data_IF_146244757201
#
_entry.id   IF_146244757201
#
_cell.length_a   1.000
_cell.length_b   1.000
_cell.length_c   1.000
_cell.angle_alpha   90.00
_cell.angle_beta   90.00
_cell.angle_gamma   90.00
#
_symmetry.space_group_name_H-M   'P 1'
#
loop_
_entity.id
_entity.type
_entity.pdbx_description
1 polymer ?
#
# COMPACT_ATOMS: atom_id res chain seq x y z
N UNK A 1 18.32 -13.82 2.57
CA UNK A 1 17.79 -15.19 2.86
C UNK A 1 16.37 -14.75 2.69
N UNK A 2 15.81 -16.12 2.56
CA UNK A 2 14.15 -16.19 1.78
C UNK A 2 13.28 -15.45 3.25
N UNK A 3 13.71 -15.04 4.48
CA UNK A 3 13.05 -14.33 5.30
C UNK A 3 12.89 -12.69 5.11
N UNK A 4 14.36 -12.64 4.30
CA UNK A 4 14.21 -11.02 4.67
C UNK A 4 13.59 -10.81 3.01
N UNK A 5 13.88 -11.90 1.91
CA UNK A 5 12.87 -11.70 0.80
C UNK A 5 11.74 -11.81 1.30
N UNK A 6 11.13 -12.41 1.73
CA UNK A 6 9.69 -12.57 2.39
C UNK A 6 9.09 -11.20 2.25
N UNK A 7 9.64 -11.05 3.81
CA UNK A 7 9.67 -9.57 4.22
C UNK A 7 9.48 -8.59 3.25
N UNK A 8 10.71 -8.04 2.34
CA UNK A 8 10.61 -7.21 1.39
C UNK A 8 9.63 -7.12 0.88
N UNK A 9 9.19 -8.67 0.48
CA UNK A 9 7.70 -8.81 -0.97
C UNK A 9 6.20 -8.31 0.17
N UNK A 10 6.50 -7.97 1.18
CA UNK A 10 5.52 -8.02 2.15
C UNK A 10 5.64 -6.36 2.44
N UNK A 11 6.50 -6.17 2.23
CA UNK A 11 6.51 -4.42 2.41
C UNK A 11 6.29 -3.59 1.36
N UNK A 12 6.68 -4.52 0.49
CA UNK A 12 6.27 -3.78 -1.57
C UNK A 12 4.70 -3.69 -1.75
N UNK A 13 3.93 -5.03 -1.05
CA UNK A 13 2.66 -4.90 -1.02
C UNK A 13 1.72 -4.08 -0.23
N UNK A 14 2.70 -3.88 1.08
CA UNK A 14 1.79 -3.10 1.86
C UNK A 14 1.99 -1.99 1.60
N UNK A 15 2.95 -1.49 0.57
CA UNK A 15 3.18 0.15 0.18
C UNK A 15 2.32 0.23 -0.84
N UNK A 16 2.06 -0.59 -1.85
CA UNK A 16 0.96 -0.68 -2.64
C UNK A 16 -0.60 -0.65 -2.07
N UNK A 17 -0.92 -1.13 -1.46
CA UNK A 17 -2.13 -1.19 -1.12
C UNK A 17 -2.76 0.44 -0.22
N UNK A 18 -1.68 0.49 0.86
CA UNK A 18 -1.36 2.15 1.37
C UNK A 18 -1.49 2.99 -0.25
N UNK A 19 -0.92 3.06 -0.72
CA UNK A 19 -1.32 4.18 -2.19
C UNK A 19 -2.76 4.25 -2.70
N UNK A 20 -2.99 2.61 -2.83
CA UNK A 20 -4.12 2.30 -3.12
C UNK A 20 -5.46 3.16 -2.15
N UNK A 21 -5.31 3.03 -0.88
CA UNK A 21 -6.24 3.57 0.33
C UNK A 21 -5.83 5.09 0.53
N UNK A 22 -4.79 5.56 -0.23
CA UNK A 22 -4.72 6.91 0.08
C UNK A 22 -5.70 7.79 -1.02
N UNK A 23 -5.17 6.89 -1.76
CA UNK A 23 -5.98 7.25 -3.25
C UNK A 23 -7.86 7.11 -3.51
N UNK A 24 -7.91 6.38 -2.37
CA UNK A 24 -9.44 6.26 -2.12
C UNK A 24 -9.66 7.10 -1.14
N UNK A 25 -9.34 7.40 -0.30
CA UNK A 25 -9.80 8.55 0.37
C UNK A 25 -9.71 10.10 -0.19
N UNK A 26 -8.67 10.32 -0.68
CA UNK A 26 -8.71 11.23 -1.21
C UNK A 26 -9.69 11.53 -2.36
N UNK A 27 -9.75 10.65 -2.78
CA UNK A 27 -11.15 10.86 -4.14
C UNK A 27 -12.57 10.51 -3.12
N UNK A 28 -12.66 10.50 -2.19
CA UNK A 28 -13.86 10.43 -1.30
C UNK A 28 -13.73 11.77 -0.86
N UNK A 29 -12.99 12.66 -0.15
CA UNK A 29 -12.66 13.78 0.03
C UNK A 29 -13.31 14.97 -0.66
N UNK A 30 -12.35 14.68 -1.88
CA UNK A 30 -12.93 15.84 -3.32
C UNK A 30 -14.12 15.41 -3.61
N UNK A 31 -14.68 14.04 -3.92
CA UNK A 31 -15.96 13.91 -3.99
C UNK A 31 -17.12 14.18 -3.00
N UNK A 32 -16.53 14.61 -2.11
CA UNK A 32 -17.30 15.50 -1.05
C UNK A 32 -17.43 16.85 -1.03
#
# INVERSE_FOLDING_TARGET
SSQVLSAAQMLSNDSGRLKNEVSKFLANVRAA
#
